data_IF_806791550542
#
_entry.id   IF_806791550542
#
_cell.length_a   1.000
_cell.length_b   1.000
_cell.length_c   1.000
_cell.angle_alpha   90.00
_cell.angle_beta   90.00
_cell.angle_gamma   90.00
#
_symmetry.space_group_name_H-M   'P 1'
#
loop_
_entity.id
_entity.type
_entity.pdbx_description
1 polymer ?
#
# COMPACT_ATOMS: atom_id res chain seq x y z
N UNK A 1 -18.63 -14.57 -12.36
CA UNK A 1 -17.93 -15.21 -11.95
C UNK A 1 -16.45 -14.00 -11.93
N UNK A 2 -16.06 -13.68 -10.58
CA UNK A 2 -15.17 -12.74 -10.65
C UNK A 2 -13.75 -13.83 -11.19
N UNK A 3 -13.14 -12.48 -11.93
CA UNK A 3 -11.21 -13.10 -12.17
C UNK A 3 -10.62 -12.74 -10.98
N UNK A 4 -9.92 -13.19 -10.72
CA UNK A 4 -8.92 -13.33 -9.38
C UNK A 4 -7.60 -12.52 -10.26
N UNK A 5 -7.30 -11.44 -9.18
CA UNK A 5 -5.59 -10.90 -9.41
C UNK A 5 -5.20 -10.51 -7.73
N UNK A 6 -4.16 -9.82 -7.93
CA UNK A 6 -4.01 -9.35 -6.90
C UNK A 6 -2.68 -8.46 -6.77
N UNK A 7 -2.78 -7.44 -5.75
CA UNK A 7 -1.62 -6.64 -6.16
C UNK A 7 -0.65 -6.63 -4.93
N UNK A 8 0.43 -6.15 -4.87
CA UNK A 8 1.97 -5.82 -3.68
C UNK A 8 2.43 -4.61 -4.23
N UNK A 9 2.70 -4.30 -2.73
CA UNK A 9 3.04 -2.35 -2.39
C UNK A 9 4.07 -2.84 -1.78
N UNK A 10 5.14 -2.69 -2.24
CA UNK A 10 6.62 -2.09 -1.82
C UNK A 10 7.04 -0.70 -0.81
N UNK A 11 6.96 -0.31 0.20
CA UNK A 11 7.31 1.21 0.77
C UNK A 11 8.67 1.66 0.09
N UNK A 12 8.67 2.78 -0.68
CA UNK A 12 9.72 3.18 -0.98
C UNK A 12 10.34 4.46 0.48
N UNK A 13 9.58 4.72 1.04
CA UNK A 13 9.41 5.77 2.15
C UNK A 13 8.23 5.23 3.00
N UNK A 14 8.39 6.17 4.43
CA UNK A 14 7.51 5.86 5.81
C UNK A 14 6.16 5.70 4.96
N UNK A 15 5.58 5.12 5.37
CA UNK A 15 4.05 5.17 4.94
C UNK A 15 3.51 5.00 5.92
N UNK A 16 2.19 6.05 5.94
CA UNK A 16 1.35 6.70 6.98
C UNK A 16 0.00 6.19 6.88
N UNK A 17 -0.76 5.12 6.94
CA UNK A 17 -2.42 5.01 6.72
C UNK A 17 -3.03 5.36 7.93
N UNK A 18 -3.42 6.58 8.18
CA UNK A 18 -4.13 7.06 10.03
C UNK A 18 -5.17 6.39 9.74
N UNK A 19 -5.62 5.56 11.30
CA UNK A 19 -6.44 5.03 11.78
C UNK A 19 -7.07 6.18 12.93
N UNK A 20 -8.49 6.56 12.47
CA UNK A 20 -9.39 7.32 13.57
C UNK A 20 -10.35 6.20 13.95
N UNK A 21 -9.62 5.54 15.18
CA UNK A 21 -10.43 4.13 15.57
C UNK A 21 -10.47 3.95 16.95
N UNK A 22 -10.57 5.25 17.96
CA UNK A 22 -10.92 5.42 19.08
C UNK A 22 -9.56 4.94 20.04
N UNK A 23 -8.13 4.51 19.88
CA UNK A 23 -7.25 3.93 20.29
C UNK A 23 -6.24 5.39 20.42
N UNK A 24 -6.61 6.35 19.33
CA UNK A 24 -5.82 7.68 20.02
C UNK A 24 -5.64 8.10 21.10
N UNK A 25 -5.14 7.37 22.26
CA UNK A 25 -5.05 7.97 23.47
C UNK A 25 -3.71 8.93 23.53
N UNK A 26 -4.01 9.99 23.62
CA UNK A 26 -2.60 11.22 23.68
C UNK A 26 -2.39 11.31 22.35
N UNK A 27 -1.22 12.19 22.11
CA UNK A 27 -0.64 12.73 21.25
C UNK A 27 0.00 11.90 19.72
N UNK A 28 -0.60 11.00 19.59
CA UNK A 28 -0.06 9.79 19.01
C UNK A 28 -1.15 9.70 17.61
N UNK A 29 -0.34 9.57 16.52
CA UNK A 29 -1.16 9.37 15.01
C UNK A 29 -0.45 7.94 14.59
N UNK A 30 -1.44 7.28 14.88
CA UNK A 30 -1.24 5.82 14.29
C UNK A 30 -2.14 4.88 13.33
N UNK A 31 -1.42 4.09 12.88
CA UNK A 31 -1.64 3.20 11.44
C UNK A 31 -2.77 2.37 12.09
N UNK A 32 -3.18 2.62 11.06
CA UNK A 32 -4.40 1.53 10.85
C UNK A 32 -3.70 -0.31 10.71
N UNK A 33 -4.43 -1.16 12.00
CA UNK A 33 -4.14 -2.21 12.05
C UNK A 33 -5.00 -3.45 12.02
N UNK A 34 -4.45 -4.91 11.56
CA UNK A 34 -5.15 -5.66 11.30
C UNK A 34 -5.76 -6.42 12.78
N UNK A 35 -6.67 -6.59 12.99
CA UNK A 35 -7.39 -7.11 14.31
C UNK A 35 -6.46 -8.44 15.09
N UNK A 36 -6.14 -9.20 14.42
CA UNK A 36 -5.62 -10.36 14.79
C UNK A 36 -4.35 -10.58 14.82
N UNK A 37 -3.38 -9.92 13.86
CA UNK A 37 -1.91 -9.90 13.95
C UNK A 37 -1.29 -8.85 14.06
N UNK A 38 -2.37 -7.71 14.77
CA UNK A 38 -2.31 -6.28 14.80
C UNK A 38 -0.99 -5.34 14.18
N UNK A 39 -0.67 -5.57 13.16
CA UNK A 39 0.17 -5.75 12.61
C UNK A 39 -0.24 -4.19 11.33
N UNK A 40 0.37 -3.30 10.85
CA UNK A 40 -0.38 -2.52 9.97
C UNK A 40 -1.02 -3.33 8.61
N UNK A 41 -2.09 -2.31 7.89
CA UNK A 41 -2.41 -2.99 6.66
C UNK A 41 -3.27 -1.20 5.96
N UNK A 42 -3.12 -1.72 4.83
CA UNK A 42 -3.84 -0.58 4.14
C UNK A 42 -4.87 -1.09 4.04
N UNK A 43 -6.09 -0.33 4.13
CA UNK A 43 -7.90 -0.54 3.64
C UNK A 43 -8.08 -0.51 2.42
N UNK A 44 -8.79 -1.34 1.73
CA UNK A 44 -9.08 -1.83 0.26
C UNK A 44 -9.67 -0.20 0.08
N UNK A 45 -10.50 0.62 0.59
CA UNK A 45 -10.86 1.90 0.24
C UNK A 45 -9.87 2.96 0.28
N UNK A 46 -8.80 2.66 0.78
CA UNK A 46 -7.72 3.88 0.56
C UNK A 46 -6.83 3.53 -0.75
N UNK A 47 -6.68 2.05 -0.89
CA UNK A 47 -6.40 1.30 -2.11
C UNK A 47 -7.19 1.68 -2.66
N UNK A 48 -8.49 1.87 -2.84
CA UNK A 48 -9.28 2.11 -4.14
C UNK A 48 -9.22 3.42 -4.55
N UNK A 49 -9.15 4.33 -3.56
CA UNK A 49 -9.28 6.08 -3.58
C UNK A 49 -8.10 5.80 -4.61
N UNK A 50 -6.61 5.81 -4.12
CA UNK A 50 -5.38 6.12 -5.11
C UNK A 50 -5.89 5.78 -6.01
N UNK A 51 -5.86 5.18 -6.13
CA UNK A 51 -5.93 3.84 -7.88
C UNK A 51 -7.05 5.04 -8.48
N UNK A 52 -8.49 5.12 -8.26
CA UNK A 52 -9.36 6.05 -8.77
C UNK A 52 -8.91 7.22 -9.10
N UNK A 53 -8.44 7.97 -8.45
CA UNK A 53 -7.85 9.17 -8.44
C UNK A 53 -6.12 9.52 -9.39
N UNK A 54 -5.56 8.35 -9.51
CA UNK A 54 -4.41 8.36 -10.79
C UNK A 54 -5.09 8.19 -11.90
N UNK A 55 -6.30 7.69 -12.43
CA UNK A 55 -7.01 7.42 -13.21
C UNK A 55 -7.62 8.13 -13.55
N UNK A 56 -8.60 8.86 -12.78
CA UNK A 56 -8.83 10.30 -12.53
C UNK A 56 -7.92 11.50 -13.50
N UNK A 57 -6.85 11.24 -13.12
CA UNK A 57 -5.97 12.21 -13.43
C UNK A 57 -5.59 12.10 -14.84
N UNK A 58 -5.44 10.59 -15.66
CA UNK A 58 -5.33 10.39 -16.84
C UNK A 58 -6.45 10.91 -17.19
N UNK A 59 -7.62 10.84 -17.05
CA UNK A 59 -8.91 11.00 -18.22
C UNK A 59 -8.73 12.63 -18.17
N UNK A 60 -8.80 13.48 -17.01
CA UNK A 60 -8.70 14.97 -17.29
C UNK A 60 -7.39 15.39 -17.92
N UNK A 61 -6.43 15.02 -18.23
CA UNK A 61 -4.86 14.70 -18.92
C UNK A 61 -5.48 14.57 -20.65
N UNK A 62 -6.60 13.68 -21.32
CA UNK A 62 -6.53 13.36 -21.96
C UNK A 62 -6.98 14.20 -23.06
N UNK A 63 -6.29 14.57 -24.07
CA UNK A 63 -6.81 15.27 -25.18
C UNK A 63 -7.27 14.28 -26.56
N UNK A 64 -8.46 14.54 -27.05
CA UNK A 64 -8.77 13.68 -28.26
C UNK A 64 -8.20 13.97 -29.59
N UNK A 65 -7.87 13.01 -30.10
CA UNK A 65 -6.84 13.11 -31.73
C UNK A 65 -7.57 14.51 -32.29
N UNK A 66 -8.90 14.77 -32.61
CA UNK A 66 -9.48 15.73 -32.97
C UNK A 66 -9.07 16.76 -32.70
N UNK A 67 -8.46 17.37 -31.45
CA UNK A 67 -7.88 18.52 -30.99
C UNK A 67 -6.77 19.51 -31.27
N UNK A 68 -5.85 18.52 -31.94
CA UNK A 68 -4.43 19.02 -33.24
C UNK A 68 -4.18 19.40 -34.11
N UNK A 69 -5.44 19.62 -34.90
CA UNK A 69 -5.29 19.98 -36.36
C UNK A 69 -5.81 21.47 -36.38
N UNK A 70 -6.36 22.25 -35.66
CA UNK A 70 -6.83 23.55 -35.83
C UNK A 70 -5.87 24.33 -35.09
N UNK A 71 -4.46 24.16 -35.30
CA UNK A 71 -4.13 25.70 -34.62
C UNK A 71 -3.45 26.26 -36.24
N UNK A 72 -3.77 26.73 -36.78
CA UNK A 72 -3.48 27.67 -37.58
C UNK A 72 -4.43 28.79 -37.51
N UNK A 73 -3.84 29.94 -37.14
CA UNK A 73 -4.50 31.17 -37.07
C UNK A 73 -5.48 31.63 -37.16
N UNK A 74 -6.34 32.29 -35.77
CA UNK A 74 -6.60 33.63 -35.87
C UNK A 74 -7.37 33.82 -34.66
N UNK A 75 -6.89 34.76 -33.99
CA UNK A 75 -7.86 35.54 -32.77
C UNK A 75 -9.07 36.25 -33.22
N UNK A 76 -9.90 36.33 -32.94
CA UNK A 76 -10.75 37.23 -32.58
C UNK A 76 -10.80 37.75 -30.98
N UNK A 77 -10.83 38.59 -29.85
CA UNK A 77 -11.46 38.47 -29.24
C UNK A 77 -13.29 39.58 -28.76
N UNK A 78 -13.53 38.59 -27.52
CA UNK A 78 -14.73 38.69 -27.23
C UNK A 78 -15.93 37.70 -27.40
N UNK A 79 -16.04 36.74 -26.74
CA UNK A 79 -17.35 35.90 -26.66
C UNK A 79 -17.68 35.70 -25.33
N UNK A 80 -18.73 35.62 -24.57
CA UNK A 80 -19.74 35.30 -23.38
C UNK A 80 -18.88 34.14 -23.09
N UNK A 81 -18.84 33.45 -21.94
CA UNK A 81 -18.85 32.31 -21.30
C UNK A 81 -20.08 31.27 -21.16
N UNK A 82 -20.41 30.70 -22.40
CA UNK A 82 -20.62 29.07 -21.86
C UNK A 82 -20.65 28.31 -23.37
N UNK A 83 -19.60 27.65 -22.50
CA UNK A 83 -19.37 26.49 -22.79
C UNK A 83 -20.17 25.45 -22.52
N UNK A 84 -21.11 25.19 -23.29
CA UNK A 84 -21.63 23.86 -22.99
C UNK A 84 -20.38 22.80 -23.49
N UNK A 85 -20.24 22.37 -22.34
CA UNK A 85 -19.12 20.31 -23.14
C UNK A 85 -19.99 19.99 -23.12
N UNK A 86 -19.27 19.69 -24.85
CA UNK A 86 -19.05 18.51 -25.83
C UNK A 86 -18.75 17.68 -24.82
N UNK A 87 -19.51 16.41 -24.49
CA UNK A 87 -19.32 14.81 -24.27
C UNK A 87 -17.99 14.77 -24.90
N UNK A 88 -16.79 14.99 -24.60
CA UNK A 88 -15.63 14.13 -25.31
C UNK A 88 -15.62 13.01 -24.72
N UNK A 89 -16.66 11.79 -25.65
CA UNK A 89 -16.49 10.06 -25.12
C UNK A 89 -15.11 9.94 -24.72
N UNK A 90 -14.64 9.84 -23.33
CA UNK A 90 -13.45 9.31 -22.96
C UNK A 90 -13.22 7.76 -22.96
N UNK A 91 -12.00 7.24 -23.27
CA UNK A 91 -12.06 6.17 -23.58
C UNK A 91 -12.02 5.19 -22.73
N UNK A 92 -13.06 4.08 -22.53
CA UNK A 92 -13.07 2.86 -21.23
C UNK A 92 -12.15 2.84 -20.83
N UNK A 93 -10.75 2.70 -21.27
CA UNK A 93 -9.98 1.78 -20.04
C UNK A 93 -9.25 3.01 -19.24
N UNK A 94 -9.36 4.63 -19.56
CA UNK A 94 -8.56 5.87 -18.54
C UNK A 94 -10.38 6.70 -17.85
N UNK A 95 -11.70 5.74 -18.02
CA UNK A 95 -12.70 6.39 -17.30
C UNK A 95 -13.01 5.54 -15.80
N UNK A 96 -12.57 6.55 -15.14
CA UNK A 96 -12.43 5.96 -13.46
C UNK A 96 -13.88 5.54 -12.87
N UNK A 97 -15.23 6.13 -13.49
CA UNK A 97 -16.41 6.05 -13.28
C UNK A 97 -16.86 4.81 -13.61
N UNK A 98 -16.16 4.15 -14.76
CA UNK A 98 -16.32 2.94 -15.53
C UNK A 98 -15.77 1.90 -14.45
N UNK A 99 -14.73 1.72 -14.37
CA UNK A 99 -13.72 1.01 -13.37
C UNK A 99 -14.40 1.01 -11.74
N UNK A 100 -14.28 2.15 -11.36
CA UNK A 100 -14.89 1.99 -10.00
C UNK A 100 -15.84 2.94 -9.45
N UNK A 101 -16.99 3.09 -10.07
CA UNK A 101 -18.03 2.93 -9.91
C UNK A 101 -18.44 4.75 -9.80
N UNK A 102 -19.73 5.42 -9.61
CA UNK A 102 -19.67 6.91 -9.16
C UNK A 102 -21.05 6.85 -8.43
N UNK A 103 -20.43 8.09 -7.60
CA UNK A 103 -21.45 8.83 -6.43
C UNK A 103 -22.82 8.91 -6.89
N UNK A 104 -23.64 9.29 -6.40
CA UNK A 104 -24.88 9.74 -6.43
C UNK A 104 -25.28 11.25 -7.59
N UNK A 105 -25.87 10.80 -8.44
CA UNK A 105 -25.85 12.20 -8.98
C UNK A 105 -26.91 12.71 -8.29
N UNK A 106 -27.24 14.19 -7.89
CA UNK A 106 -27.86 15.20 -7.24
C UNK A 106 -28.15 16.10 -8.72
N UNK A 107 -29.60 16.63 -8.98
CA UNK A 107 -29.87 17.18 -10.02
C UNK A 107 -31.09 17.08 -10.25
N UNK A 108 -31.64 17.90 -11.22
CA UNK A 108 -33.04 17.45 -11.87
C UNK A 108 -32.95 16.62 -12.91
N UNK A 109 -31.98 15.73 -13.48
CA UNK A 109 -31.88 15.20 -14.33
C UNK A 109 -31.07 13.60 -13.55
N UNK A 110 -31.81 13.33 -11.85
CA UNK A 110 -31.09 12.34 -11.49
C UNK A 110 -32.02 11.07 -11.43
N UNK A 111 -31.06 9.75 -12.27
CA UNK A 111 -31.61 8.33 -12.81
C UNK A 111 -32.98 8.32 -11.27
N UNK A 112 -33.72 7.49 -11.90
CA UNK A 112 -34.91 6.85 -10.93
C UNK A 112 -33.99 5.61 -9.77
N UNK A 113 -33.04 5.14 -10.20
CA UNK A 113 -32.28 4.63 -9.24
C UNK A 113 -30.80 4.84 -8.65
N UNK A 114 -31.04 6.37 -8.23
CA UNK A 114 -29.86 7.34 -7.72
C UNK A 114 -28.84 7.33 -8.79
N UNK A 115 -28.65 6.99 -10.11
CA UNK A 115 -27.44 7.33 -10.82
C UNK A 115 -26.57 6.76 -10.28
N UNK A 116 -26.24 5.50 -9.46
CA UNK A 116 -25.02 5.17 -8.67
C UNK A 116 -24.49 4.05 -9.28
N UNK A 117 -23.80 3.70 -9.95
CA UNK A 117 -22.84 2.64 -10.04
C UNK A 117 -21.92 1.99 -9.70
N UNK A 118 -22.15 0.62 -9.23
CA UNK A 118 -21.05 -0.56 -8.64
C UNK A 118 -19.71 -0.37 -9.71
N UNK A 119 -18.43 -0.91 -8.16
CA UNK A 119 -17.24 -0.55 -8.72
C UNK A 119 -16.96 -2.17 -9.58
N UNK A 120 -16.18 -1.91 -10.67
CA UNK A 120 -15.86 -3.66 -11.27
C UNK A 120 -14.57 -4.30 -11.19
N UNK A 121 -14.19 -2.96 -10.40
CA UNK A 121 -12.78 -3.86 -9.45
C UNK A 121 -12.87 -3.54 -7.72
N UNK A 122 -12.80 -4.32 -7.28
CA UNK A 122 -13.14 -4.41 -5.80
C UNK A 122 -11.40 -4.90 -5.36
N UNK A 123 -11.21 -4.02 -4.22
CA UNK A 123 -10.35 -4.08 -3.58
C UNK A 123 -10.76 -4.47 -2.14
N UNK A 124 -9.55 -5.43 -1.75
CA UNK A 124 -9.71 -6.24 -0.24
C UNK A 124 -8.61 -5.25 0.50
N UNK A 125 -8.21 -5.37 1.37
CA UNK A 125 -7.45 -4.93 2.67
C UNK A 125 -5.51 -5.20 2.26
N UNK A 126 -4.90 -4.43 2.00
CA UNK A 126 -3.44 -4.89 2.14
C UNK A 126 -2.92 -5.51 3.19
N UNK A 127 -2.77 -6.30 3.45
CA UNK A 127 -1.74 -6.79 4.38
C UNK A 127 -0.38 -7.36 4.78
N UNK A 128 0.29 -7.47 5.37
CA UNK A 128 1.99 -7.36 5.52
C UNK A 128 1.79 -8.95 5.16
N UNK A 129 3.38 -9.17 4.35
CA UNK A 129 3.89 -10.16 3.95
C UNK A 129 5.23 -10.48 4.67
N UNK A 130 5.97 -9.38 4.72
CA UNK A 130 7.07 -9.01 4.87
C UNK A 130 7.47 -7.59 5.78
N UNK A 131 8.05 -7.64 7.08
CA UNK A 131 8.09 -6.68 7.68
C UNK A 131 9.51 -6.33 8.08
N UNK A 132 10.63 -5.55 7.59
CA UNK A 132 11.65 -5.45 7.76
C UNK A 132 12.14 -4.69 9.63
N UNK A 133 13.07 -5.12 10.17
CA UNK A 133 13.01 -5.22 11.54
C UNK A 133 14.90 -5.22 11.57
N UNK A 134 15.42 -3.95 12.33
CA UNK A 134 16.52 -3.70 12.70
C UNK A 134 16.89 -4.59 13.83
N UNK A 135 18.10 -5.26 13.63
CA UNK A 135 18.54 -6.23 14.92
C UNK A 135 19.97 -5.70 15.03
N UNK A 136 19.89 -5.12 16.07
CA UNK A 136 21.12 -4.71 16.57
C UNK A 136 22.58 -5.02 16.59
N UNK A 137 23.68 -4.91 15.66
CA UNK A 137 24.55 -5.66 15.36
C UNK A 137 24.73 -6.88 14.43
N UNK A 138 23.37 -6.43 13.75
CA UNK A 138 23.31 -7.89 12.58
C UNK A 138 22.64 -7.10 11.68
N UNK A 139 22.00 -8.01 10.20
CA UNK A 139 21.74 -6.90 9.06
C UNK A 139 20.48 -6.74 9.20
N UNK A 140 19.29 -6.02 9.02
CA UNK A 140 17.87 -6.31 8.58
C UNK A 140 17.52 -7.29 8.20
N UNK A 141 16.83 -7.83 9.22
CA UNK A 141 15.64 -8.82 8.55
C UNK A 141 14.27 -8.45 8.47
N UNK A 142 13.77 -9.55 7.43
CA UNK A 142 12.34 -8.90 7.26
C UNK A 142 12.03 -10.21 7.48
N UNK A 143 10.55 -9.73 8.52
CA UNK A 143 9.70 -11.17 9.53
C UNK A 143 8.57 -11.14 9.05
N UNK A 144 8.12 -12.70 8.97
CA UNK A 144 6.65 -12.53 8.67
C UNK A 144 5.94 -13.45 9.68
N UNK A 145 5.52 -13.94 9.91
CA UNK A 145 4.20 -15.03 10.55
C UNK A 145 3.70 -16.33 9.30
N UNK A 146 3.21 -17.54 9.97
CA UNK A 146 2.62 -18.49 9.17
C UNK A 146 1.20 -17.80 9.22
N UNK A 147 0.44 -16.91 9.77
CA UNK A 147 -0.31 -16.64 9.54
C UNK A 147 -0.54 -15.32 8.78
N UNK A 148 0.21 -14.41 7.80
CA UNK A 148 0.30 -13.80 7.36
C UNK A 148 0.86 -14.55 5.43
N UNK A 149 1.53 -15.34 5.73
CA UNK A 149 2.13 -16.32 4.58
C UNK A 149 1.21 -17.00 3.98
N UNK A 150 -0.05 -17.83 4.81
CA UNK A 150 -1.33 -18.15 4.67
C UNK A 150 -2.26 -17.11 3.94
N UNK A 151 -2.49 -15.97 3.90
CA UNK A 151 -3.19 -15.06 3.72
C UNK A 151 -2.01 -14.53 1.95
N UNK A 152 -0.75 -15.21 1.97
CA UNK A 152 -0.22 -14.47 0.89
C UNK A 152 -0.46 -15.89 -0.36
N UNK A 153 -0.42 -17.20 0.27
CA UNK A 153 -0.69 -18.28 -0.45
C UNK A 153 -2.26 -18.37 -0.99
N UNK A 154 -2.84 -17.75 -0.11
CA UNK A 154 -4.78 -18.00 -1.28
C UNK A 154 -4.60 -17.24 -2.27
N UNK A 155 -3.87 -15.88 -2.23
CA UNK A 155 -3.80 -15.16 -3.27
C UNK A 155 -2.91 -15.40 -4.84
N UNK A 156 -1.57 -15.82 -4.09
CA UNK A 156 -0.23 -16.72 -4.61
C UNK A 156 -0.27 -17.82 -5.16
N UNK A 157 -0.04 -18.78 -6.69
CA UNK A 157 -0.12 -19.81 -6.74
C UNK A 157 1.01 -20.93 -6.35
N UNK A 158 1.23 -20.35 -4.89
CA UNK A 158 2.37 -20.90 -4.13
C UNK A 158 2.19 -22.20 -3.71
N UNK A 159 2.76 -23.21 -4.06
CA UNK A 159 2.57 -24.73 -3.46
C UNK A 159 3.25 -25.03 -2.53
N UNK A 160 4.33 -23.95 -2.13
CA UNK A 160 5.49 -24.68 -0.76
C UNK A 160 4.63 -24.88 0.35
N UNK A 161 5.16 -25.73 1.05
CA UNK A 161 4.49 -25.73 2.78
C UNK A 161 4.77 -24.50 3.75
N UNK A 162 3.74 -23.52 4.41
CA UNK A 162 3.62 -22.91 5.33
C UNK A 162 4.47 -23.19 6.41
N UNK A 163 5.91 -22.18 6.05
CA UNK A 163 6.80 -22.96 7.03
C UNK A 163 6.82 -22.17 8.27
N UNK A 164 6.98 -23.01 9.83
CA UNK A 164 7.07 -23.13 10.83
C UNK A 164 7.69 -22.09 11.47
N UNK A 165 7.29 -21.81 12.52
CA UNK A 165 7.54 -20.42 13.29
C UNK A 165 8.92 -20.60 13.84
N UNK A 166 9.56 -19.59 13.78
CA UNK A 166 10.90 -19.92 14.03
C UNK A 166 12.10 -20.44 13.36
N UNK A 167 11.34 -20.02 11.62
CA UNK A 167 12.35 -20.33 10.91
C UNK A 167 13.26 -19.10 9.97
N UNK A 168 14.51 -19.81 9.45
CA UNK A 168 15.38 -18.39 9.02
C UNK A 168 15.42 -19.07 7.28
N UNK A 169 15.90 -18.61 6.97
CA UNK A 169 16.42 -18.58 5.66
C UNK A 169 17.91 -19.07 6.23
N UNK A 170 18.62 -20.23 5.21
CA UNK A 170 19.89 -21.22 5.93
C UNK A 170 20.66 -20.52 5.64
N UNK A 171 21.45 -19.07 5.12
CA UNK A 171 22.04 -18.53 4.82
C UNK A 171 22.42 -17.01 5.95
N UNK A 172 21.46 -16.59 6.92
CA UNK A 172 20.14 -15.55 7.97
C UNK A 172 22.02 -15.21 8.30
N UNK A 173 22.37 -14.00 8.15
CA UNK A 173 23.58 -13.36 9.04
C UNK A 173 23.10 -12.92 10.27
N UNK A 174 22.71 -14.22 11.40
CA UNK A 174 22.71 -14.03 12.74
C UNK A 174 24.01 -14.59 13.57
N UNK A 175 23.71 -14.39 14.67
CA UNK A 175 24.82 -14.31 15.81
C UNK A 175 25.02 -15.58 15.93
N UNK A 176 26.23 -16.27 15.77
CA UNK A 176 26.52 -17.75 16.46
C UNK A 176 26.67 -17.66 18.05
N UNK A 177 26.19 -18.46 18.88
CA UNK A 177 25.90 -18.92 20.07
C UNK A 177 26.27 -20.78 20.28
N UNK A 178 27.58 -20.73 20.98
CA UNK A 178 27.82 -21.89 21.04
C UNK A 178 28.40 -22.69 19.39
N UNK A 179 28.37 -23.59 19.42
CA UNK A 179 28.35 -25.05 18.09
C UNK A 179 27.27 -24.76 16.77
N UNK A 180 26.41 -25.03 17.68
CA UNK A 180 24.97 -24.89 16.64
C UNK A 180 24.01 -23.74 16.43
N UNK A 181 23.42 -23.20 17.84
CA UNK A 181 22.80 -22.34 17.57
C UNK A 181 23.04 -20.93 17.01
N UNK A 182 21.56 -20.53 16.02
CA UNK A 182 21.81 -19.13 15.45
C UNK A 182 20.58 -18.22 16.47
N UNK A 183 21.09 -17.25 16.79
CA UNK A 183 20.63 -16.30 17.43
C UNK A 183 20.32 -14.89 16.65
N UNK A 184 19.00 -14.15 16.63
CA UNK A 184 18.61 -13.27 16.60
C UNK A 184 18.66 -11.97 17.69
N UNK A 185 19.09 -11.00 17.51
CA UNK A 185 18.61 -9.83 18.46
C UNK A 185 17.76 -8.91 18.57
N UNK A 186 16.52 -8.95 19.18
CA UNK A 186 15.93 -7.46 19.61
C UNK A 186 15.89 -6.93 20.29
N UNK A 187 15.15 -5.44 20.50
CA UNK A 187 15.48 -4.51 21.16
C UNK A 187 15.40 -5.17 23.14
N UNK A 188 14.09 -6.26 22.77
CA UNK A 188 13.20 -7.04 23.62
C UNK A 188 14.32 -8.34 24.49
N UNK A 189 15.02 -9.14 23.33
CA UNK A 189 15.36 -9.87 24.06
C UNK A 189 16.40 -11.24 22.52
N UNK A 190 16.64 -11.97 23.47
CA UNK A 190 17.30 -13.00 22.12
C UNK A 190 15.97 -14.19 21.21
N UNK A 191 15.63 -14.08 20.20
CA UNK A 191 15.02 -14.80 19.03
C UNK A 191 16.23 -16.82 19.00
N UNK A 192 16.10 -17.25 19.18
CA UNK A 192 16.78 -18.78 19.13
C UNK A 192 15.99 -18.90 17.77
N UNK A 193 16.47 -19.49 16.82
CA UNK A 193 16.33 -20.01 14.90
C UNK A 193 16.15 -21.41 15.48
N UNK A 194 15.13 -22.43 15.24
CA UNK A 194 14.39 -23.57 15.20
C UNK A 194 15.02 -24.31 14.21
N UNK A 195 14.30 -23.63 13.30
CA UNK A 195 14.60 -24.48 11.60
C UNK A 195 15.11 -23.54 10.36
N UNK A 196 15.88 -24.02 9.32
CA UNK A 196 16.59 -23.61 8.71
C UNK A 196 15.30 -23.96 7.11
N UNK A 197 14.80 -22.84 6.23
CA UNK A 197 14.07 -23.59 4.90
C UNK A 197 14.25 -22.52 3.98
N UNK A 198 14.59 -22.50 2.53
CA UNK A 198 15.04 -22.15 1.64
C UNK A 198 13.23 -21.08 1.54
N UNK A 199 13.46 -19.84 1.81
CA UNK A 199 12.19 -18.91 1.73
C UNK A 199 11.89 -18.22 0.76
N UNK A 200 12.54 -18.21 -0.13
CA UNK A 200 12.80 -17.54 -1.61
C UNK A 200 11.38 -17.73 -2.57
N UNK A 201 10.55 -19.04 -2.08
CA UNK A 201 9.48 -18.96 -2.83
C UNK A 201 8.00 -17.88 -2.49
N UNK A 202 8.63 -17.35 -1.24
CA UNK A 202 7.81 -16.43 0.07
C UNK A 202 7.57 -14.79 -0.79
N UNK A 203 8.46 -14.49 -1.44
CA UNK A 203 8.63 -13.42 -1.79
C UNK A 203 8.04 -13.29 -2.94
N UNK A 204 7.08 -11.78 -2.70
CA UNK A 204 6.38 -11.09 -3.90
C UNK A 204 7.10 -11.08 -5.20
N UNK A 205 6.28 -11.66 -6.56
CA UNK A 205 7.25 -11.13 -7.46
C UNK A 205 7.47 -10.00 -7.91
N UNK A 206 8.64 -9.49 -8.15
CA UNK A 206 9.56 -8.19 -8.52
C UNK A 206 9.32 -7.09 -7.07
N UNK A 207 9.56 -8.28 -6.08
CA UNK A 207 10.45 -7.75 -4.87
C UNK A 207 11.61 -7.92 -4.74
N UNK A 208 12.94 -7.43 -4.78
CA UNK A 208 14.34 -7.45 -4.37
C UNK A 208 14.51 -7.36 -3.10
N UNK A 209 14.42 -8.10 -2.01
CA UNK A 209 14.59 -8.06 -0.77
C UNK A 209 15.82 -9.36 -0.62
N UNK A 210 16.92 -9.11 0.35
CA UNK A 210 17.97 -10.04 0.72
C UNK A 210 17.03 -11.58 0.91
N UNK A 211 17.56 -12.94 0.45
CA UNK A 211 16.61 -13.68 0.72
C UNK A 211 17.42 -14.75 2.12
N UNK A 212 18.49 -13.93 2.11
CA UNK A 212 19.30 -14.49 3.21
C UNK A 212 18.50 -14.10 4.47
N UNK A 213 17.78 -13.06 4.75
CA UNK A 213 17.14 -12.25 5.50
C UNK A 213 16.10 -12.36 6.27
N UNK A 214 15.16 -13.52 5.60
CA UNK A 214 14.25 -14.04 6.00
C UNK A 214 13.72 -14.73 7.03
N UNK A 215 12.87 -14.35 7.52
CA UNK A 215 12.32 -15.22 9.28
C UNK A 215 11.00 -15.15 9.29
N UNK A 216 10.10 -16.43 9.82
CA UNK A 216 9.52 -16.51 10.28
C UNK A 216 9.02 -16.62 11.53
N UNK A 217 8.36 -15.65 11.99
CA UNK A 217 8.44 -15.66 13.69
C UNK A 217 6.89 -16.30 14.02
N UNK A 218 6.26 -16.61 15.16
CA UNK A 218 5.23 -16.88 16.01
C UNK A 218 4.10 -16.24 15.65
N UNK A 219 3.29 -16.48 15.06
CA UNK A 219 1.88 -15.85 15.31
C UNK A 219 1.64 -15.00 16.90
N UNK A 220 2.33 -15.36 17.76
CA UNK A 220 1.90 -14.91 18.54
C UNK A 220 2.91 -13.26 19.24
N UNK A 221 3.95 -13.75 18.07
CA UNK A 221 5.42 -12.07 18.45
C UNK A 221 5.34 -11.63 17.31
N UNK A 222 4.64 -11.92 16.31
CA UNK A 222 4.69 -10.61 15.16
C UNK A 222 3.97 -9.53 15.28
N UNK A 223 3.19 -9.46 16.21
CA UNK A 223 2.41 -7.57 16.76
C UNK A 223 3.48 -7.23 17.51
N UNK A 224 4.11 -7.49 18.20
CA UNK A 224 5.51 -6.81 19.34
C UNK A 224 6.71 -6.85 18.55
N UNK A 225 7.12 -7.78 17.69
CA UNK A 225 8.24 -7.41 16.55
C UNK A 225 7.47 -6.20 15.57
N UNK A 226 6.42 -6.23 14.92
CA UNK A 226 5.98 -4.81 14.40
C UNK A 226 6.10 -4.05 15.00
N UNK A 227 5.43 -3.58 16.31
CA UNK A 227 5.14 -3.02 17.02
C UNK A 227 7.14 -1.90 17.19
N UNK A 228 7.64 -2.59 17.72
CA UNK A 228 8.85 -2.97 17.40
C UNK A 228 10.27 -2.14 16.32
N UNK A 229 9.60 -2.35 15.25
CA UNK A 229 10.27 -1.88 13.80
C UNK A 229 9.43 -0.86 13.34
N UNK A 230 8.47 -0.26 13.85
CA UNK A 230 7.41 1.06 13.37
C UNK A 230 8.73 2.15 13.32
N UNK A 231 8.32 2.98 12.05
CA UNK A 231 8.73 4.15 12.19
C UNK A 231 8.13 5.30 13.34
N UNK A 232 8.85 6.08 13.85
CA UNK A 232 8.35 7.09 14.79
C UNK A 232 8.96 7.86 14.70
N UNK A 233 8.44 9.30 14.72
CA UNK A 233 8.51 10.61 14.56
C UNK A 233 7.66 11.65 15.54
N UNK A 234 8.71 12.50 16.21
CA UNK A 234 8.02 13.38 17.09
C UNK A 234 7.69 14.50 16.44
N UNK A 235 7.00 15.01 16.18
CA UNK A 235 6.65 16.43 15.72
C UNK A 235 6.13 17.66 16.23
N UNK A 236 6.04 19.15 16.26
CA UNK A 236 6.02 20.27 16.34
C UNK A 236 5.10 21.21 15.40
N UNK A 237 4.22 21.90 15.42
CA UNK A 237 4.31 22.96 15.00
C UNK A 237 4.63 24.21 15.72
N UNK A 238 5.48 25.09 15.26
CA UNK A 238 6.11 26.59 16.01
C UNK A 238 5.30 27.57 15.62
N UNK A 239 5.38 28.48 16.45
CA UNK A 239 4.58 30.12 16.13
C UNK A 239 5.30 30.56 14.94
N UNK A 240 4.05 31.18 14.25
CA UNK A 240 4.70 31.72 12.68
C UNK A 240 5.63 33.08 12.99
N UNK A 241 5.70 33.10 13.98
CA UNK A 241 6.61 34.47 14.77
C UNK A 241 7.63 34.23 15.33
N UNK A 242 7.59 33.26 16.07
CA UNK A 242 9.02 32.59 17.44
C UNK A 242 9.21 31.67 16.78
N UNK A 243 10.58 31.35 17.30
CA UNK A 243 11.16 30.20 17.59
C UNK A 243 10.64 28.87 18.95
N UNK A 244 9.10 29.47 18.88
CA UNK A 244 8.24 28.45 19.98
C UNK A 244 7.78 27.29 19.18
N UNK A 245 7.50 26.29 20.33
CA UNK A 245 6.00 25.64 20.01
C UNK A 245 4.98 26.09 20.66
N UNK A 246 3.77 25.75 19.17
CA UNK A 246 2.52 26.28 19.58
C UNK A 246 2.14 25.39 20.39
N UNK A 247 1.19 26.41 21.49
CA UNK A 247 0.39 25.26 22.87
C UNK A 247 -0.62 24.24 22.43
N UNK A 248 -0.09 22.69 22.06
CA UNK A 248 -0.71 21.85 21.78
C UNK A 248 -0.11 21.29 20.21
N UNK A 249 0.99 22.34 19.12
CA UNK A 249 1.51 21.71 17.88
C UNK A 249 2.28 20.41 18.82
N UNK A 250 2.46 19.49 19.57
CA UNK A 250 3.63 18.68 19.43
C UNK A 250 2.78 17.25 19.38
N UNK A 251 2.94 16.34 18.25
CA UNK A 251 2.20 14.96 18.29
C UNK A 251 3.24 14.19 17.45
N UNK A 252 3.27 12.85 17.90
CA UNK A 252 4.01 11.69 17.34
C UNK A 252 3.27 11.15 16.55
N UNK A 253 3.54 10.94 15.48
CA UNK A 253 3.65 9.66 13.74
C UNK A 253 4.03 8.35 13.99
N UNK A 254 3.14 7.58 13.59
CA UNK A 254 4.10 6.33 13.25
C UNK A 254 3.50 5.70 11.83
N UNK A 255 4.56 5.08 11.17
CA UNK A 255 4.35 4.76 9.96
C UNK A 255 4.74 3.28 9.79
N UNK A 256 4.56 2.60 8.77
CA UNK A 256 5.37 1.18 8.72
C UNK A 256 6.83 2.11 7.88
N UNK A 257 7.71 1.55 7.83
CA UNK A 257 9.08 1.40 7.90
C UNK A 257 9.17 1.24 6.16
N UNK A 258 10.44 2.12 5.61
CA UNK A 258 10.68 1.56 4.03
C UNK A 258 11.03 -0.06 3.64
N UNK A 259 10.98 -0.61 2.80
CA UNK A 259 11.16 -1.84 2.82
C UNK A 259 9.59 -3.10 3.18
N UNK A 260 8.75 -2.09 3.83
CA UNK A 260 7.92 -3.38 4.13
C UNK A 260 6.79 -3.25 2.83
N UNK A 261 6.87 -4.71 3.01
CA UNK A 261 5.92 -5.59 1.60
C UNK A 261 4.34 -6.10 1.98
N UNK A 262 3.60 -5.71 1.17
CA UNK A 262 2.28 -5.75 1.89
C UNK A 262 1.36 -6.32 -0.03
N UNK A 263 0.73 -7.08 0.69
CA UNK A 263 -0.34 -7.83 -0.39
C UNK A 263 -1.60 -7.64 -0.28
N UNK A 264 -2.76 -7.09 -1.35
CA UNK A 264 -3.85 -7.52 -1.51
C UNK A 264 -4.86 -7.97 -2.55
N UNK A 265 -5.68 -8.83 -2.28
CA UNK A 265 -6.65 -9.28 -3.20
C UNK A 265 -7.44 -8.11 -4.27
N UNK A 266 -7.72 -8.51 -5.43
CA UNK A 266 -8.21 -7.93 -6.35
C UNK A 266 -9.37 -8.38 -7.17
N UNK A 267 -10.94 -8.18 -6.74
CA UNK A 267 -11.77 -9.06 -7.71
C UNK A 267 -12.50 -7.85 -8.78
N UNK A 268 -11.76 -8.69 -9.77
CA UNK A 268 -12.42 -7.98 -11.36
C UNK A 268 -13.98 -8.59 -12.08
N UNK A 269 -14.47 -7.89 -12.39
CA UNK A 269 -16.00 -8.11 -12.45
C UNK A 269 -15.88 -8.65 -14.14
N UNK A 270 -14.70 -8.03 -15.04
CA UNK A 270 -14.16 -7.84 -16.59
C UNK A 270 -13.17 -7.95 -16.77
N UNK A 271 -12.80 -8.45 -18.56
CA UNK A 271 -11.27 -8.12 -18.01
C UNK A 271 -11.04 -6.86 -18.92
N UNK A 272 -9.53 -6.02 -19.00
CA UNK A 272 -9.21 -4.77 -19.63
C UNK A 272 -9.14 -3.65 -18.94
N UNK A 273 -9.36 -4.17 -17.40
CA UNK A 273 -9.02 -2.92 -16.64
C UNK A 273 -7.49 -2.67 -16.83
N UNK A 274 -7.01 -1.51 -17.39
CA UNK A 274 -5.73 -1.05 -17.28
C UNK A 274 -4.95 -0.11 -16.16
N UNK A 275 -4.51 -0.34 -15.06
CA UNK A 275 -4.59 1.16 -14.09
C UNK A 275 -3.22 1.78 -14.53
N UNK A 276 -2.55 1.38 -14.88
CA UNK A 276 -0.97 1.50 -15.05
C UNK A 276 -0.70 1.42 -16.72
N UNK A 277 -1.97 1.50 -17.66
CA UNK A 277 -1.77 1.26 -19.13
C UNK A 277 -0.95 -0.25 -19.34
N UNK A 278 0.57 -0.20 -20.11
CA UNK A 278 1.28 -1.21 -20.70
C UNK A 278 2.29 -1.77 -19.53
N UNK A 279 1.91 -0.92 -18.16
CA UNK A 279 3.17 -1.39 -17.39
C UNK A 279 2.17 -2.15 -16.71
N UNK A 280 3.08 -3.36 -15.67
CA UNK A 280 2.52 -4.15 -14.52
C UNK A 280 2.77 -3.31 -13.50
N UNK A 281 3.88 -2.19 -13.30
CA UNK A 281 3.87 -1.55 -12.35
C UNK A 281 3.94 -0.14 -12.10
N UNK A 282 3.63 0.53 -11.02
CA UNK A 282 3.89 2.23 -11.17
C UNK A 282 3.94 2.49 -9.37
N UNK A 283 4.83 3.54 -9.25
CA UNK A 283 4.98 4.07 -8.16
C UNK A 283 3.81 5.15 -7.46
N UNK A 284 2.83 4.66 -6.61
CA UNK A 284 2.48 5.26 -6.17
C UNK A 284 2.31 5.93 -4.65
N UNK A 285 1.69 7.03 -4.61
CA UNK A 285 1.58 7.42 -2.60
C UNK A 285 0.44 7.38 -2.02
N UNK A 286 0.08 6.82 -0.92
CA UNK A 286 -0.29 6.31 -0.22
C UNK A 286 -0.65 7.01 0.96
N UNK A 287 -1.93 6.83 2.07
CA UNK A 287 -2.13 7.36 3.34
C UNK A 287 -1.79 9.10 3.26
N UNK A 288 -1.40 8.99 4.75
CA UNK A 288 -1.48 10.84 4.51
C UNK A 288 -0.32 11.24 4.90
N UNK A 289 0.33 12.52 4.63
CA UNK A 289 1.79 13.24 4.71
C UNK A 289 2.52 12.83 3.54
N UNK A 290 1.77 12.65 2.64
CA UNK A 290 2.65 13.12 1.22
C UNK A 290 3.84 14.00 0.78
N UNK A 291 3.37 15.18 1.31
CA UNK A 291 3.83 16.66 1.51
C UNK A 291 4.93 16.60 2.26
N UNK A 292 5.32 16.11 2.83
CA UNK A 292 6.51 16.09 3.65
C UNK A 292 7.31 14.53 3.28
N UNK A 293 6.80 13.78 2.45
CA UNK A 293 8.30 12.71 1.71
C UNK A 293 7.24 11.29 2.41
N UNK A 294 6.27 10.98 2.96
CA UNK A 294 5.39 10.00 3.39
C UNK A 294 5.04 9.05 2.11
N UNK A 295 4.50 7.65 2.24
CA UNK A 295 3.47 7.40 1.23
C UNK A 295 4.23 6.89 0.27
N UNK A 296 5.50 7.13 -0.27
CA UNK A 296 5.69 6.38 -1.39
C UNK A 296 5.98 4.74 -1.44
N UNK A 297 5.09 4.59 -2.59
CA UNK A 297 5.22 3.02 -2.66
C UNK A 297 5.62 2.39 -4.48
N UNK A 298 5.82 1.58 -4.01
CA UNK A 298 6.22 0.21 -6.07
C UNK A 298 4.49 -0.48 -5.85
N UNK A 299 4.20 -0.22 -6.69
CA UNK A 299 3.17 -0.87 -6.56
C UNK A 299 2.96 -2.13 -8.31
N UNK A 300 2.79 -3.02 -7.76
CA UNK A 300 2.43 -4.12 -8.56
C UNK A 300 1.17 -4.94 -9.37
N UNK A 301 0.66 -5.07 -9.82
CA UNK A 301 -0.46 -5.48 -10.12
C UNK A 301 -0.37 -7.29 -11.32
N UNK A 302 -0.94 -7.98 -10.21
CA UNK A 302 -0.52 -9.75 -11.01
C UNK A 302 -2.05 -9.99 -11.37
N UNK A 303 -2.35 -10.89 -12.51
CA UNK A 303 -2.79 -11.96 -12.53
C UNK A 303 -3.58 -11.32 -14.36
N UNK A 304 -4.71 -12.15 -14.52
CA UNK A 304 -5.84 -11.44 -15.50
C UNK A 304 -6.97 -11.02 -14.98
N UNK A 305 -7.34 -9.43 -16.00
CA UNK A 305 -7.60 -8.58 -15.72
C UNK A 305 -8.17 -7.40 -16.73
#
# INVERSE_FOLDING_TARGET
>A
MYQKAYGIIETLAPLHVGASAGEETGNLNLIFRDQFTQTGIIPGSSIRGRFRADMRLKRMNYKPENSQKNNSETKPENESENQQKKDVSVPQEINENYWYGHESIDGPDKPKDSGTTEAKIKFEYASLVWFPVFCPGQAVVWISCPRLLKRFKKISNISAEIPKPYTASPNLPGRQVGSNEKVLFFNLGFMKIEQEVDLSEWIPKGIDIPESNLVVVGDNDIATLHDMGLYRQSRVKMLDNEKKVDGGGFFNTEALPEGSILVFPIAAKEKGWKPFGNKDEKELYFGGLESIGFGRCQVNVVGDF
#
